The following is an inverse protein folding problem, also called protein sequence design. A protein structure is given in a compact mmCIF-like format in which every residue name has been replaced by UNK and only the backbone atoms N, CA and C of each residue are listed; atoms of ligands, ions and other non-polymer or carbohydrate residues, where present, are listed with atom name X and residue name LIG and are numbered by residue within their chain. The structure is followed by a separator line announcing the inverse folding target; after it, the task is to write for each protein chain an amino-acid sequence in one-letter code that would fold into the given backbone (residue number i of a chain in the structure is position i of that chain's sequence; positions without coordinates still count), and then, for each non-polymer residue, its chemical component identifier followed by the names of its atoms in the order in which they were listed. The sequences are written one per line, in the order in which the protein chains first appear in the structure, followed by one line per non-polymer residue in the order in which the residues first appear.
data_IF_385553625322
#
_entry.id   IF_385553625322
#
_cell.length_a   1.000
_cell.length_b   1.000
_cell.length_c   1.000
_cell.angle_alpha   90.00
_cell.angle_beta   90.00
_cell.angle_gamma   90.00
#
_symmetry.space_group_name_H-M   'P 1'
#
loop_
_entity.id
_entity.type
_entity.pdbx_description
1 polymer ?
#
# COMPACT_ATOMS: atom_id res chain seq x y z
N UNK A 1 11.32 18.29 11.38
CA UNK A 1 10.36 17.39 11.99
C UNK A 1 10.68 16.52 10.52
N UNK A 2 11.12 15.73 10.12
CA UNK A 2 10.50 14.77 9.26
C UNK A 2 9.48 14.48 9.11
N UNK A 3 8.52 14.47 7.97
CA UNK A 3 7.12 14.02 8.24
C UNK A 3 7.31 12.34 8.96
N UNK A 4 6.19 12.09 9.24
CA UNK A 4 6.84 9.92 9.47
C UNK A 4 6.59 9.67 8.24
N UNK A 5 7.62 8.44 8.03
CA UNK A 5 7.43 7.50 6.99
C UNK A 5 6.06 6.95 7.16
N UNK A 6 5.24 7.01 5.83
CA UNK A 6 4.06 6.15 6.14
C UNK A 6 3.87 4.85 6.20
N UNK A 7 4.71 4.58 4.92
CA UNK A 7 5.26 3.12 5.19
C UNK A 7 5.76 2.74 7.07
N UNK A 8 6.64 3.07 7.18
CA UNK A 8 7.19 2.70 8.59
C UNK A 8 6.15 2.77 9.47
N UNK A 9 5.19 4.30 9.87
CA UNK A 9 3.93 3.97 10.49
C UNK A 9 3.30 2.91 10.44
N UNK A 10 2.47 2.57 8.75
CA UNK A 10 1.68 0.96 9.32
C UNK A 10 2.40 0.10 10.03
N UNK A 11 4.00 -0.56 9.87
CA UNK A 11 4.59 -1.68 9.95
C UNK A 11 4.52 -1.84 12.12
N UNK A 12 4.64 -0.42 12.55
CA UNK A 12 4.48 -0.57 13.90
C UNK A 12 3.09 -0.57 14.35
N UNK A 13 2.46 -0.37 13.85
CA UNK A 13 0.48 -0.99 13.44
C UNK A 13 0.13 -2.84 13.58
N UNK A 14 1.41 -3.44 12.78
CA UNK A 14 1.76 -4.73 12.75
C UNK A 14 1.62 -5.99 14.04
N UNK A 15 2.51 -5.63 14.35
CA UNK A 15 2.86 -5.99 15.93
C UNK A 15 1.84 -5.95 17.03
N UNK A 16 0.88 -4.71 16.63
CA UNK A 16 -0.28 -4.36 17.76
C UNK A 16 -1.66 -4.98 17.23
N UNK A 17 -1.68 -5.67 16.13
CA UNK A 17 -3.09 -5.95 15.14
C UNK A 17 -2.46 -7.36 15.69
N UNK A 18 -3.81 -8.40 15.78
CA UNK A 18 -3.75 -9.67 16.07
C UNK A 18 -4.21 -10.43 15.02
N UNK A 19 -3.57 -11.82 15.19
CA UNK A 19 -3.37 -12.62 13.69
C UNK A 19 -5.33 -12.56 12.73
N UNK A 20 -5.12 -12.68 11.61
CA UNK A 20 -6.30 -12.63 10.95
C UNK A 20 -6.31 -11.36 9.71
N UNK A 21 -7.43 -11.25 9.29
CA UNK A 21 -8.02 -10.67 7.66
C UNK A 21 -7.58 -9.08 7.82
N UNK A 22 -7.27 -8.39 8.98
CA UNK A 22 -7.05 -7.43 9.54
C UNK A 22 -5.83 -7.39 9.26
N UNK A 23 -4.81 -7.75 9.64
CA UNK A 23 -3.26 -7.90 10.01
C UNK A 23 -2.99 -7.95 8.53
N UNK A 24 -3.09 -8.93 7.75
CA UNK A 24 -3.19 -9.03 6.41
C UNK A 24 -3.38 -7.70 5.31
N UNK A 25 -4.44 -7.11 5.83
CA UNK A 25 -5.16 -5.63 5.14
C UNK A 25 -4.03 -4.81 5.62
N UNK A 26 -3.67 -4.96 6.86
CA UNK A 26 -2.26 -3.36 6.81
C UNK A 26 -1.15 -3.43 6.24
N UNK A 27 -0.69 -5.44 6.22
CA UNK A 27 0.41 -5.68 5.43
C UNK A 27 0.44 -5.24 4.21
N UNK A 28 -0.62 -5.57 4.04
CA UNK A 28 -0.90 -5.58 2.21
C UNK A 28 -1.00 -4.00 1.64
N UNK A 29 -1.32 -2.49 2.52
CA UNK A 29 -1.29 -1.54 2.56
C UNK A 29 0.20 -1.36 2.63
N UNK A 30 0.92 -1.56 3.70
CA UNK A 30 2.39 -1.23 3.91
C UNK A 30 3.04 -1.65 2.77
N UNK A 31 2.42 -3.19 1.99
CA UNK A 31 3.52 -2.96 0.53
C UNK A 31 3.17 -2.03 -0.80
N UNK A 32 1.71 -1.52 -0.97
CA UNK A 32 1.52 -0.87 -1.64
C UNK A 32 2.12 0.30 -1.63
N UNK A 33 2.09 1.03 -0.46
CA UNK A 33 2.35 2.48 -0.33
C UNK A 33 3.94 2.02 -0.38
N UNK A 34 4.59 1.38 -0.16
CA UNK A 34 6.28 1.58 -0.35
C UNK A 34 6.57 1.10 -1.73
N UNK A 35 5.28 0.70 -2.87
CA UNK A 35 5.81 0.66 -4.17
C UNK A 35 5.26 2.63 -4.64
N UNK A 36 3.93 2.67 -4.00
CA UNK A 36 4.20 4.22 -4.25
C UNK A 36 5.04 4.99 -4.12
N UNK A 37 5.52 4.74 -2.96
CA UNK A 37 6.52 5.56 -1.76
C UNK A 37 7.87 6.09 -2.95
N UNK A 38 8.14 4.86 -3.50
CA UNK A 38 9.68 4.78 -4.37
C UNK A 38 9.36 5.39 -5.24
N UNK A 39 8.25 5.70 -6.38
CA UNK A 39 7.71 6.25 -7.58
C UNK A 39 8.17 8.02 -7.23
N UNK A 40 7.72 8.36 -5.51
CA UNK A 40 7.69 9.93 -5.47
C UNK A 40 9.14 10.27 -5.08
N UNK A 41 9.73 9.61 -4.42
CA UNK A 41 10.73 9.56 -3.75
C UNK A 41 12.37 9.42 -4.27
N UNK A 42 12.72 8.32 -5.36
CA UNK A 42 13.55 7.72 -6.17
C UNK A 42 12.87 6.48 -7.12
N UNK A 43 12.38 7.40 -8.31
CA UNK A 43 11.70 6.08 -8.74
C UNK A 43 12.66 5.51 -9.66
N UNK A 44 12.12 3.65 -9.58
CA UNK A 44 13.22 2.64 -9.92
C UNK A 44 13.25 2.78 -11.40
N UNK A 45 14.58 2.44 -12.44
CA UNK A 45 13.76 2.16 -13.44
C UNK A 45 13.16 1.22 -14.03
N UNK A 46 12.30 1.69 -14.94
CA UNK A 46 11.35 0.71 -15.41
C UNK A 46 11.04 -0.58 -16.07
N UNK A 47 12.12 -1.44 -15.36
CA UNK A 47 12.72 -2.89 -15.64
C UNK A 47 12.45 -3.07 -14.40
N UNK A 48 12.58 -2.35 -13.23
CA UNK A 48 12.53 -2.81 -11.87
C UNK A 48 11.58 -2.62 -11.14
N UNK A 49 10.57 -1.12 -11.85
CA UNK A 49 9.50 -0.96 -11.11
C UNK A 49 8.51 -1.87 -11.82
N UNK A 50 8.80 -2.40 -12.81
CA UNK A 50 7.79 -3.61 -13.51
C UNK A 50 7.43 -4.95 -12.80
N UNK A 51 9.04 -5.28 -12.39
CA UNK A 51 9.13 -6.39 -11.38
C UNK A 51 9.07 -6.18 -10.14
N UNK A 52 8.81 -4.91 -9.67
CA UNK A 52 8.43 -4.62 -8.22
C UNK A 52 6.51 -5.38 -8.25
N UNK A 53 5.95 -4.50 -9.10
CA UNK A 53 4.51 -4.81 -9.21
C UNK A 53 4.45 -5.68 -9.31
N UNK A 54 4.46 -7.28 -10.26
CA UNK A 54 4.43 -8.08 -10.27
C UNK A 54 4.66 -9.11 -9.22
N UNK A 55 5.74 -8.75 -7.83
CA UNK A 55 6.38 -9.63 -6.79
C UNK A 55 4.79 -8.56 -6.10
N UNK A 56 4.45 -7.75 -5.91
CA UNK A 56 3.42 -6.88 -5.39
C UNK A 56 1.86 -7.58 -5.34
N UNK A 57 2.05 -7.95 -6.67
CA UNK A 57 0.32 -8.51 -7.24
C UNK A 57 0.67 -9.91 -6.82
N UNK A 58 1.55 -10.84 -6.89
CA UNK A 58 1.82 -11.96 -6.59
C UNK A 58 1.68 -12.56 -5.09
N UNK A 59 2.34 -11.24 -4.14
CA UNK A 59 2.23 -11.06 -2.80
C UNK A 59 0.42 -11.02 -2.29
N UNK A 60 0.30 -10.08 -2.72
CA UNK A 60 -1.42 -9.58 -2.37
C UNK A 60 -2.39 -10.94 -2.56
N UNK A 61 -1.86 -11.80 -3.73
CA UNK A 61 -2.97 -13.27 -4.47
C UNK A 61 -2.69 -13.96 -3.05
N UNK A 62 -1.79 -13.97 -2.26
CA UNK A 62 -1.67 -14.73 -1.49
C UNK A 62 -2.07 -14.45 0.52
N UNK A 63 -2.97 -13.27 0.43
CA UNK A 63 -3.42 -12.90 1.36
C UNK A 63 -4.75 -13.09 1.66
N UNK A 64 -5.45 -13.48 2.50
CA UNK A 64 -6.83 -13.05 2.91
C UNK A 64 -7.32 -11.86 3.28
N UNK A 65 -7.87 -11.01 2.01
CA UNK A 65 -7.68 -9.75 1.58
C UNK A 65 -9.34 -9.35 2.69
N UNK A 66 -10.38 -8.06 3.30
CA UNK A 66 -11.39 -7.82 2.85
C UNK A 66 -11.73 -7.51 1.56
N UNK A 67 -13.35 -7.85 1.06
CA UNK A 67 -13.25 -8.01 -0.26
C UNK A 67 -13.29 -6.00 -0.70
N UNK A 68 -13.36 -4.64 0.04
CA UNK A 68 -13.59 -3.83 -0.41
C UNK A 68 -11.77 -3.50 -0.63
N UNK A 69 -11.10 -3.92 0.41
CA UNK A 69 -9.95 -3.72 0.32
C UNK A 69 -8.90 -3.98 -0.80
N UNK A 70 -9.37 -5.80 -1.10
CA UNK A 70 -8.84 -6.17 -1.96
C UNK A 70 -9.19 -5.61 -3.88
N UNK A 71 -10.35 -4.98 -3.95
CA UNK A 71 -10.37 -4.05 -5.33
C UNK A 71 -10.07 -2.96 -5.03
N UNK A 72 -9.81 -2.15 -3.63
CA UNK A 72 -8.95 -0.92 -4.26
C UNK A 72 -7.46 -0.89 -3.77
N UNK A 73 -6.69 -2.22 -3.52
CA UNK A 73 -5.32 -2.29 -3.96
C UNK A 73 -5.11 -2.71 -5.65
N UNK A 74 -6.05 -3.91 -6.27
CA UNK A 74 -6.13 -4.13 -7.41
C UNK A 74 -6.41 -2.69 -8.36
N UNK A 75 -6.69 -1.92 -7.61
CA UNK A 75 -7.12 -0.39 -8.75
C UNK A 75 -5.70 0.22 -8.73
N UNK A 76 -5.05 0.19 -7.44
CA UNK A 76 -3.91 0.76 -7.16
C UNK A 76 -2.69 0.13 -7.95
N UNK A 77 -2.40 -1.16 -8.21
CA UNK A 77 -1.72 -1.70 -8.98
C UNK A 77 -2.29 -1.27 -10.70
N UNK A 78 -3.24 -1.42 -10.68
CA UNK A 78 -3.24 -1.12 -12.24
C UNK A 78 -3.23 0.43 -12.66
N UNK A 79 -3.69 1.53 -11.45
CA UNK A 79 -2.74 3.02 -11.90
C UNK A 79 -1.31 2.91 -11.95
N UNK A 80 -0.64 2.26 -10.74
CA UNK A 80 0.78 2.22 -10.96
C UNK A 80 1.29 1.54 -12.17
N UNK A 81 1.39 0.87 -12.95
CA UNK A 81 1.82 0.32 -13.69
C UNK A 81 2.58 0.99 -15.32
N UNK A 82 1.82 2.46 -15.01
CA UNK A 82 2.58 3.64 -15.64
C UNK A 82 3.45 4.31 -15.16
N UNK A 83 4.07 3.89 -14.09
CA UNK A 83 5.67 4.89 -13.43
C UNK A 83 5.49 6.13 -13.00
N UNK A 84 4.32 6.92 -12.97
CA UNK A 84 4.17 8.22 -13.09
C UNK A 84 4.15 8.87 -11.66
N UNK A 85 5.16 9.30 -10.96
CA UNK A 85 5.21 10.42 -9.82
C UNK A 85 3.46 10.71 -9.27
N UNK A 86 3.12 11.45 -10.08
CA UNK A 86 1.53 11.97 -10.07
C UNK A 86 0.49 11.38 -9.60
N UNK A 87 0.77 9.96 -10.66
CA UNK A 87 -0.07 8.83 -10.90
C UNK A 87 -0.24 7.99 -9.15
N UNK A 88 0.68 7.92 -8.82
CA UNK A 88 1.14 7.78 -7.37
C UNK A 88 0.80 8.24 -6.19
N UNK A 89 1.33 9.59 -6.34
CA UNK A 89 0.60 10.53 -5.51
C UNK A 89 -0.79 10.53 -4.96
N UNK A 90 -1.83 10.04 -6.54
CA UNK A 90 -3.08 10.41 -6.64
C UNK A 90 -3.39 8.82 -5.82
N UNK A 91 -2.85 7.64 -6.00
CA UNK A 91 -2.92 6.47 -5.23
C UNK A 91 -3.17 6.34 -3.83
N UNK A 92 -2.12 7.27 -3.61
CA UNK A 92 -1.65 6.90 -1.94
C UNK A 92 -2.64 7.84 -1.07
N UNK A 93 -3.43 9.16 -1.92
CA UNK A 93 -4.60 9.55 -1.39
C UNK A 93 -5.91 8.86 -1.32
N UNK A 94 -5.97 8.03 -2.77
CA UNK A 94 -7.20 6.76 -2.61
C UNK A 94 -7.25 6.01 -1.38
N UNK A 95 -5.70 5.71 -1.08
CA UNK A 95 -6.35 4.62 -0.20
C UNK A 95 -6.26 4.70 1.30
N UNK A 96 -6.36 5.74 1.75
CA UNK A 96 -6.32 6.91 3.19
C UNK A 96 -8.18 6.01 3.23
N UNK A 97 -9.38 5.75 2.82
CA UNK A 97 -10.54 5.37 2.76
C UNK A 97 -10.49 4.12 3.04
N UNK A 98 -9.74 3.76 2.23
CA UNK A 98 -9.72 1.85 2.56
C UNK A 98 -8.72 1.20 3.27
N UNK A 99 -7.84 2.37 4.04
CA UNK A 99 -6.95 2.01 5.25
C UNK A 99 -8.10 2.03 6.33
N UNK A 100 -8.57 3.00 6.38
CA UNK A 100 -9.40 3.53 7.55
C UNK A 100 -10.52 2.16 8.07
N UNK A 101 -11.10 1.93 6.62
CA UNK A 101 -12.34 0.75 7.09
C UNK A 101 -11.34 -0.76 7.25
N UNK A 102 -10.18 -1.00 6.57
CA UNK A 102 -9.40 -2.22 6.95
C UNK A 102 -8.67 -2.63 8.08
N UNK A 103 -7.93 -1.33 8.38
CA UNK A 103 -7.02 -1.33 9.52
C UNK A 103 -7.37 -0.33 10.81
N UNK A 104 -8.57 0.55 10.42
CA UNK A 104 -8.88 1.21 11.64
C UNK A 104 -8.63 2.80 11.20
N UNK A 105 -9.31 3.86 12.31
CA UNK A 105 -8.31 5.45 11.88
C UNK A 105 -7.18 5.56 11.80
N UNK A 106 -6.40 5.01 12.85
CA UNK A 106 -4.74 4.71 12.90
C UNK A 106 -4.15 4.17 11.74
N UNK A 107 -4.97 3.33 11.15
CA UNK A 107 -3.84 2.99 9.60
C UNK A 107 -4.49 4.28 8.93
N UNK A 108 -6.15 4.51 8.58
CA UNK A 108 -6.03 5.30 7.50
C UNK A 108 -5.19 7.23 7.90
N UNK A 109 -5.14 7.71 9.62
CA UNK A 109 -4.13 8.58 8.99
C UNK A 109 -2.41 8.88 8.66
N UNK A 110 -2.08 7.12 9.15
CA UNK A 110 -0.29 7.41 8.46
C UNK A 110 -0.47 6.48 6.87
N UNK A 111 -1.26 6.70 6.42
CA UNK A 111 -1.18 6.85 4.69
C UNK A 111 -1.67 7.77 4.14
#
# INVERSE_FOLDING_TARGET
MSAPDPGGALLTLLPQTGRGPRREGIFALWLTLRVAQDLVRDPPPERAHRRRLQALEHRLSSLTLPPPLRRALAAAISQLRDARSETAVQVLSQLVAPAREAGGAEAGEVV
#
